data_IF_561486223861
#
_entry.id   IF_561486223861
#
_cell.length_a   1.000
_cell.length_b   1.000
_cell.length_c   1.000
_cell.angle_alpha   90.00
_cell.angle_beta   90.00
_cell.angle_gamma   90.00
#
_symmetry.space_group_name_H-M   'P 1'
#
loop_
_entity.id
_entity.type
_entity.pdbx_description
1 polymer ?
#
# COMPACT_ATOMS: atom_id res chain seq x y z
N UNK A 1 -29.85 -22.52 -7.77
CA UNK A 1 -29.40 -22.47 -6.70
C UNK A 1 -29.36 -20.74 -6.65
N UNK A 2 -29.85 -20.14 -4.95
CA UNK A 2 -29.96 -18.72 -5.08
C UNK A 2 -28.59 -18.48 -4.49
N UNK A 3 -27.54 -17.47 -5.10
CA UNK A 3 -26.79 -16.26 -4.54
C UNK A 3 -26.97 -15.73 -3.21
N UNK A 4 -25.89 -15.72 -2.60
CA UNK A 4 -25.75 -14.50 -1.84
C UNK A 4 -25.65 -13.72 -1.74
N UNK A 5 -24.70 -13.22 -2.50
CA UNK A 5 -24.51 -11.98 -3.32
C UNK A 5 -24.03 -12.19 -4.75
N UNK A 6 -24.02 -10.63 -5.51
CA UNK A 6 -22.99 -10.80 -6.78
C UNK A 6 -21.82 -11.14 -6.99
N UNK A 7 -20.91 -10.62 -5.82
CA UNK A 7 -19.61 -10.70 -5.84
C UNK A 7 -18.65 -10.42 -4.93
N UNK A 8 -18.12 -12.17 -4.52
CA UNK A 8 -17.44 -12.79 -3.02
C UNK A 8 -16.35 -11.95 -3.31
N UNK A 9 -15.74 -11.05 -2.32
CA UNK A 9 -14.02 -10.49 -2.33
C UNK A 9 -13.18 -11.10 -1.26
N UNK A 10 -12.39 -12.07 -1.45
CA UNK A 10 -11.17 -12.28 -0.57
C UNK A 10 -10.33 -11.43 -0.42
N UNK A 11 -10.37 -11.02 0.63
CA UNK A 11 -9.03 -9.83 1.15
C UNK A 11 -10.05 -8.45 1.60
N UNK A 12 -9.84 -8.04 2.86
CA UNK A 12 -10.58 -6.68 3.48
C UNK A 12 -9.23 -6.01 3.39
N UNK A 13 -8.18 -5.83 2.88
CA UNK A 13 -7.40 -4.74 2.41
C UNK A 13 -7.63 -3.39 1.22
N UNK A 14 -6.68 -2.45 1.45
CA UNK A 14 -6.71 -1.27 0.84
C UNK A 14 -7.74 -2.15 -0.91
N UNK A 15 -7.42 -2.87 -1.44
CA UNK A 15 -7.82 -3.11 -2.67
C UNK A 15 -9.43 -3.52 -2.92
N UNK A 16 -9.62 -4.60 -1.47
CA UNK A 16 -11.05 -5.24 -1.85
C UNK A 16 -11.71 -4.65 -1.29
N UNK A 17 -11.63 -3.61 -0.23
CA UNK A 17 -12.41 -2.40 0.51
C UNK A 17 -12.82 -1.17 -1.04
N UNK A 18 -11.50 -1.16 -1.64
CA UNK A 18 -12.17 -0.16 -2.60
C UNK A 18 -13.01 -0.90 -4.29
N UNK A 19 -12.36 -1.74 -4.26
CA UNK A 19 -13.21 -2.71 -5.13
C UNK A 19 -14.94 -2.78 -4.35
N UNK A 20 -15.09 -2.89 -3.47
CA UNK A 20 -16.58 -3.11 -2.82
C UNK A 20 -16.92 -1.30 -3.43
N UNK A 21 -16.78 -0.86 -2.46
CA UNK A 21 -16.94 0.83 -2.77
C UNK A 21 -17.27 0.64 -4.30
N UNK A 22 -16.20 0.27 -4.85
CA UNK A 22 -16.78 0.86 -7.00
C UNK A 22 -17.66 -0.16 -7.37
N UNK A 23 -17.82 -1.28 -6.83
CA UNK A 23 -19.22 -1.50 -7.40
C UNK A 23 -20.70 -1.69 -6.62
N UNK A 24 -20.62 -0.98 -5.51
CA UNK A 24 -21.47 -0.21 -4.60
C UNK A 24 -22.14 0.83 -6.06
N UNK A 25 -21.51 1.45 -6.48
CA UNK A 25 -21.71 2.90 -6.85
C UNK A 25 -22.11 2.27 -8.34
N UNK A 26 -22.14 1.26 -8.97
CA UNK A 26 -23.05 0.25 -9.91
C UNK A 26 -23.88 -0.39 -10.05
N UNK A 27 -24.03 -0.54 -8.59
CA UNK A 27 -25.18 -1.32 -8.08
C UNK A 27 -25.32 -2.65 -7.45
N UNK A 28 -23.50 -3.37 -7.33
CA UNK A 28 -23.51 -4.84 -7.61
C UNK A 28 -23.59 -4.84 -6.00
N UNK A 29 -24.09 -6.16 -5.47
CA UNK A 29 -23.76 -6.95 -4.33
C UNK A 29 -22.36 -7.50 -3.67
N UNK A 30 -22.06 -6.55 -2.82
CA UNK A 30 -20.37 -7.98 -2.66
C UNK A 30 -20.35 -8.34 -0.90
N UNK A 31 -19.87 -9.43 -0.77
CA UNK A 31 -19.43 -9.88 0.48
C UNK A 31 -18.14 -9.96 0.38
N UNK A 32 -16.99 -8.95 1.14
CA UNK A 32 -15.62 -9.14 1.73
C UNK A 32 -15.63 -10.16 2.95
N UNK A 33 -14.85 -10.89 2.47
CA UNK A 33 -13.99 -12.33 3.70
C UNK A 33 -12.82 -11.52 4.30
N UNK A 34 -12.58 -11.50 5.04
CA UNK A 34 -11.16 -10.65 5.93
C UNK A 34 -11.47 -11.59 6.95
N UNK A 35 -10.02 -11.86 6.85
CA UNK A 35 -9.06 -12.87 8.04
C UNK A 35 -8.99 -11.88 9.19
N UNK A 36 -8.87 -10.50 9.02
CA UNK A 36 -8.95 -10.01 10.28
C UNK A 36 -9.92 -9.27 10.93
N UNK A 37 -9.83 -9.00 12.25
CA UNK A 37 -11.20 -8.29 13.19
C UNK A 37 -11.02 -6.86 12.82
N UNK A 38 -11.96 -5.93 12.59
CA UNK A 38 -12.13 -4.86 12.19
C UNK A 38 -11.13 -3.69 13.21
N UNK A 39 -11.20 -4.18 14.84
CA UNK A 39 -10.36 -3.71 15.21
C UNK A 39 -8.86 -3.70 15.05
N UNK A 40 -8.43 -4.57 14.68
CA UNK A 40 -7.09 -4.38 14.33
C UNK A 40 -6.91 -4.02 12.96
N UNK A 41 -7.79 -3.59 12.12
CA UNK A 41 -7.99 -3.22 10.66
C UNK A 41 -7.91 -1.58 11.13
N UNK A 42 -8.86 -1.21 12.04
CA UNK A 42 -8.96 0.35 12.39
C UNK A 42 -8.03 0.73 13.08
N UNK A 43 -6.70 0.01 13.52
CA UNK A 43 -5.56 0.32 14.94
C UNK A 43 -4.66 1.68 14.06
N UNK A 44 -4.92 2.92 15.00
CA UNK A 44 -4.34 3.76 14.68
C UNK A 44 -3.32 4.25 14.68
N UNK A 45 -2.21 3.13 14.88
CA UNK A 45 -0.73 3.37 15.30
C UNK A 45 0.04 3.54 13.38
N UNK A 46 0.79 4.33 13.59
CA UNK A 46 1.71 4.18 12.05
C UNK A 46 2.15 2.78 12.10
N UNK A 47 2.66 2.12 11.27
CA UNK A 47 3.09 1.22 10.98
C UNK A 47 4.08 0.99 9.90
N UNK A 48 4.37 2.26 9.92
CA UNK A 48 5.70 2.20 8.48
C UNK A 48 4.91 2.47 7.48
N UNK A 49 4.02 2.06 6.90
CA UNK A 49 3.14 2.31 5.62
C UNK A 49 2.71 3.61 5.46
N UNK A 50 2.65 4.22 4.32
CA UNK A 50 2.38 5.52 3.78
C UNK A 50 2.31 5.31 2.67
N UNK A 51 1.33 5.72 1.25
CA UNK A 51 1.35 5.11 0.17
C UNK A 51 1.15 6.76 -0.76
N UNK A 52 2.18 6.19 -1.93
CA UNK A 52 1.95 7.81 -2.73
C UNK A 52 0.46 7.45 -3.59
N UNK A 53 -0.50 8.11 -3.23
CA UNK A 53 -1.44 7.94 -4.32
C UNK A 53 -1.65 9.27 -5.64
N UNK A 54 -1.01 8.37 -6.60
CA UNK A 54 -1.35 8.54 -8.10
C UNK A 54 -2.34 9.55 -8.48
N UNK A 55 -2.49 10.57 -9.18
CA UNK A 55 -3.56 11.35 -9.65
C UNK A 55 -4.94 10.73 -10.25
N UNK A 56 -4.43 9.42 -10.56
CA UNK A 56 -5.70 8.75 -11.37
C UNK A 56 -6.53 7.84 -9.91
N UNK A 57 -5.98 7.27 -9.34
CA UNK A 57 -5.99 6.62 -8.01
C UNK A 57 -6.46 7.78 -7.34
N UNK A 58 -6.19 9.24 -6.99
CA UNK A 58 -6.69 9.90 -6.60
C UNK A 58 -8.32 10.43 -6.82
N UNK A 59 -8.39 10.67 -8.28
CA UNK A 59 -9.90 10.66 -9.45
C UNK A 59 -11.20 9.70 -8.67
N UNK A 60 -10.16 8.35 -8.92
CA UNK A 60 -11.30 6.82 -8.18
C UNK A 60 -11.62 7.50 -6.59
N UNK A 61 -10.54 8.12 -5.96
CA UNK A 61 -10.78 8.29 -4.30
C UNK A 61 -12.06 8.88 -4.33
N UNK A 62 -11.95 9.93 -5.04
CA UNK A 62 -12.86 11.12 -5.04
C UNK A 62 -13.99 11.16 -5.51
N UNK A 63 -14.65 9.83 -6.87
CA UNK A 63 -15.66 9.55 -7.11
C UNK A 63 -15.82 8.52 -5.79
N UNK A 64 -15.41 7.75 -5.28
CA UNK A 64 -15.65 6.98 -4.13
C UNK A 64 -16.47 8.26 -2.90
N UNK A 65 -16.28 9.35 -2.95
CA UNK A 65 -16.48 10.02 -1.81
C UNK A 65 -15.76 9.70 -0.59
N UNK A 66 -14.14 9.18 -0.80
CA UNK A 66 -13.42 8.83 0.10
C UNK A 66 -12.21 9.85 0.27
N UNK A 67 -11.56 10.48 -0.66
CA UNK A 67 -10.70 11.78 -1.29
C UNK A 67 -11.13 12.96 -0.38
N UNK A 68 -12.39 13.51 -0.14
CA UNK A 68 -12.44 14.74 0.68
C UNK A 68 -12.73 14.38 2.04
N UNK A 69 -12.39 13.34 2.50
CA UNK A 69 -12.55 13.23 4.12
C UNK A 69 -10.96 13.02 4.50
N UNK A 70 -10.18 12.18 3.21
CA UNK A 70 -8.49 11.90 3.54
C UNK A 70 -7.79 12.85 2.86
N UNK A 71 -7.95 13.87 2.04
CA UNK A 71 -7.06 14.90 1.80
C UNK A 71 -6.30 15.76 2.74
N UNK A 72 -7.00 16.28 3.89
CA UNK A 72 -6.42 17.08 4.91
C UNK A 72 -5.51 16.09 5.81
N UNK A 73 -5.03 14.72 5.42
CA UNK A 73 -4.77 13.85 6.45
C UNK A 73 -3.46 13.58 5.29
N UNK A 74 -3.24 14.48 3.65
CA UNK A 74 -2.35 13.80 2.73
C UNK A 74 -1.53 14.99 2.90
N UNK A 75 -0.74 14.78 2.11
CA UNK A 75 0.62 15.83 1.22
C UNK A 75 0.66 15.82 0.41
N UNK A 76 0.67 16.56 -0.55
CA UNK A 76 0.54 16.75 -2.30
C UNK A 76 1.95 16.53 -2.45
N UNK A 77 2.65 15.71 -3.11
CA UNK A 77 3.75 15.83 -3.92
C UNK A 77 3.55 17.35 -5.28
N UNK A 78 4.32 18.01 -4.96
CA UNK A 78 4.90 19.13 -5.72
C UNK A 78 5.75 19.17 -6.58
N UNK A 79 6.85 18.51 -6.28
CA UNK A 79 8.14 18.33 -7.08
C UNK A 79 8.51 17.09 -6.51
N UNK A 80 9.70 16.27 -8.24
CA UNK A 80 10.21 14.79 -7.33
C UNK A 80 11.43 15.08 -8.39
N UNK A 81 12.40 14.97 -7.67
CA UNK A 81 14.10 15.17 -7.92
C UNK A 81 14.63 13.80 -8.08
N UNK A 82 15.14 13.18 -8.67
CA UNK A 82 15.48 11.70 -9.07
C UNK A 82 17.32 11.61 -9.44
N UNK A 83 18.08 11.15 -8.47
CA UNK A 83 19.84 11.24 -8.85
C UNK A 83 20.12 9.95 -8.35
N UNK A 84 21.37 9.81 -8.87
CA UNK A 84 22.22 8.60 -8.36
C UNK A 84 22.70 9.09 -7.14
N UNK A 85 23.53 8.75 -6.40
CA UNK A 85 24.20 9.06 -5.12
C UNK A 85 25.04 7.57 -4.55
N UNK A 86 25.91 8.20 -4.11
CA UNK A 86 26.74 7.37 -3.10
C UNK A 86 26.85 7.77 -1.13
N UNK A 87 26.79 6.99 -0.45
CA UNK A 87 26.83 6.98 0.72
C UNK A 87 27.55 8.22 1.28
N UNK A 88 27.78 9.15 1.88
CA UNK A 88 29.22 10.19 2.37
C UNK A 88 29.38 10.82 0.85
N UNK A 89 29.17 10.65 -0.24
CA UNK A 89 29.56 11.64 -1.83
C UNK A 89 27.84 12.41 -1.74
N UNK A 90 27.08 12.13 -1.04
CA UNK A 90 25.26 12.73 -0.72
C UNK A 90 24.84 12.49 -2.83
N UNK A 91 23.67 13.49 -3.05
CA UNK A 91 23.59 12.82 -4.79
C UNK A 91 24.21 13.53 -5.43
N UNK A 92 23.98 12.94 -6.78
CA UNK A 92 24.85 13.58 -7.83
C UNK A 92 24.24 14.95 -8.33
N UNK A 93 25.13 15.61 -8.44
CA UNK A 93 24.99 17.04 -9.37
C UNK A 93 24.22 17.11 -10.69
N UNK A 94 23.89 15.51 -11.34
CA UNK A 94 23.15 15.20 -12.03
C UNK A 94 21.86 14.43 -12.19
N UNK A 95 20.76 15.99 -11.84
CA UNK A 95 19.57 14.50 -11.78
C UNK A 95 18.39 15.05 -12.44
N UNK A 96 17.54 14.39 -12.88
CA UNK A 96 16.15 14.12 -13.41
C UNK A 96 15.04 15.18 -12.35
N UNK A 97 14.36 15.86 -12.44
CA UNK A 97 13.46 16.81 -11.65
C UNK A 97 11.83 17.25 -12.77
N UNK A 98 10.90 16.70 -11.84
CA UNK A 98 9.56 16.71 -12.40
C UNK A 98 8.86 17.78 -11.45
N UNK A 99 8.49 18.83 -11.74
CA UNK A 99 7.98 20.14 -11.27
C UNK A 99 6.15 19.94 -11.72
N UNK A 100 5.22 19.82 -10.74
CA UNK A 100 3.73 19.87 -10.62
C UNK A 100 3.31 21.01 -11.95
N UNK A 101 4.21 22.11 -12.01
CA UNK A 101 3.41 23.43 -12.70
C UNK A 101 3.68 22.68 -14.10
N UNK A 102 4.45 21.75 -14.47
CA UNK A 102 4.81 21.64 -15.87
C UNK A 102 3.19 20.64 -16.48
N UNK A 103 2.36 20.57 -15.54
CA UNK A 103 1.62 19.85 -15.79
C UNK A 103 0.02 20.55 -15.46
N UNK A 104 -0.81 20.75 -16.10
CA UNK A 104 -1.79 21.58 -15.92
C UNK A 104 -2.61 20.83 -14.98
N UNK A 105 -2.78 19.47 -14.18
CA UNK A 105 -3.37 18.75 -13.30
C UNK A 105 -3.22 18.85 -12.14
N UNK A 106 -2.93 19.36 -11.56
CA UNK A 106 -2.17 20.09 -10.36
C UNK A 106 -1.63 18.80 -9.57
N UNK A 107 -0.74 18.96 -8.40
CA UNK A 107 0.06 18.06 -7.67
C UNK A 107 0.47 16.48 -8.15
N UNK A 108 1.35 16.11 -8.49
CA UNK A 108 1.63 14.54 -9.26
C UNK A 108 1.06 13.69 -8.36
N UNK A 109 1.10 13.38 -7.28
CA UNK A 109 0.21 12.71 -6.43
C UNK A 109 0.45 13.24 -5.29
N UNK A 110 -0.34 12.41 -4.00
CA UNK A 110 -0.73 12.59 -2.60
C UNK A 110 0.29 11.04 -1.84
N UNK A 111 0.82 11.99 -0.28
CA UNK A 111 1.89 10.81 0.36
C UNK A 111 0.28 10.77 1.35
N UNK A 112 -0.18 9.84 1.70
CA UNK A 112 -1.04 9.41 2.69
C UNK A 112 -0.47 8.16 3.66
N UNK A 113 -0.61 8.19 5.24
CA UNK A 113 -0.28 7.29 5.65
C UNK A 113 -1.21 6.47 5.72
N UNK A 114 -0.84 4.50 5.74
CA UNK A 114 -1.83 3.96 5.39
C UNK A 114 -3.25 3.74 6.82
N UNK A 115 -2.98 4.08 8.14
CA UNK A 115 -3.96 4.27 8.98
C UNK A 115 -4.79 5.49 8.69
N UNK A 116 -5.11 6.42 7.85
CA UNK A 116 -5.64 7.37 7.94
C UNK A 116 -6.79 6.82 6.87
N UNK A 117 -6.27 6.59 5.79
CA UNK A 117 -6.67 5.90 4.41
C UNK A 117 -7.67 4.65 5.00
N UNK A 118 -7.08 3.55 5.56
CA UNK A 118 -7.64 2.16 5.67
C UNK A 118 -9.04 2.29 6.37
N UNK A 119 -8.83 3.71 7.75
CA UNK A 119 -9.99 3.81 8.07
C UNK A 119 -11.34 4.23 7.81
N UNK A 120 -10.82 5.33 7.46
CA UNK A 120 -11.58 6.20 6.02
C UNK A 120 -12.28 5.48 5.19
N UNK A 121 -12.11 4.37 4.63
CA UNK A 121 -12.01 3.05 3.65
C UNK A 121 -13.37 2.34 4.84
N UNK A 122 -13.04 1.96 5.79
CA UNK A 122 -13.47 0.93 6.49
C UNK A 122 -14.88 1.91 7.20
N UNK A 123 -15.07 3.03 7.29
CA UNK A 123 -15.91 3.73 8.29
C UNK A 123 -16.79 3.84 6.92
N UNK A 124 -16.32 4.24 5.26
CA UNK A 124 -17.07 4.51 4.05
C UNK A 124 -18.04 3.03 3.60
N UNK A 125 -17.09 1.87 3.93
CA UNK A 125 -17.72 0.33 3.58
C UNK A 125 -18.72 0.03 4.68
N UNK A 126 -18.34 1.09 6.18
CA UNK A 126 -19.87 -0.13 6.92
C UNK A 126 -21.09 0.83 6.93
N UNK A 127 -20.70 2.31 6.23
CA UNK A 127 -22.21 3.00 5.73
C UNK A 127 -22.63 2.63 4.33
N UNK A 128 -22.39 1.73 3.80
CA UNK A 128 -23.02 1.70 2.17
C UNK A 128 -23.46 -0.25 1.89
N UNK A 129 -24.70 0.13 2.34
CA UNK A 129 -26.09 -0.93 2.31
C UNK A 129 -25.79 -2.21 1.35
N UNK A 130 -25.16 -2.12 -0.04
CA UNK A 130 -24.83 -2.73 -0.91
C UNK A 130 -23.82 -3.84 -0.35
N UNK A 131 -22.43 -3.47 0.45
CA UNK A 131 -21.27 -4.20 1.05
C UNK A 131 -21.77 -5.14 2.37
N UNK A 132 -21.45 -6.48 2.65
CA UNK A 132 -21.39 -7.11 3.78
C UNK A 132 -20.02 -7.21 3.82
N UNK A 133 -19.89 -6.67 5.18
CA UNK A 133 -17.85 -6.82 5.43
C UNK A 133 -17.89 -8.00 6.36
N UNK A 134 -17.61 -9.29 6.37
CA UNK A 134 -17.26 -10.70 7.22
C UNK A 134 -16.22 -10.14 7.58
N UNK A 135 -15.85 -9.79 9.02
CA UNK A 135 -14.57 -9.58 9.10
C UNK A 135 -14.22 -11.32 10.31
N UNK A 136 -12.93 -11.63 10.27
CA UNK A 136 -12.57 -12.96 11.16
C UNK A 136 -13.13 -13.98 10.34
N UNK A 137 -13.32 -13.69 8.93
CA UNK A 137 -14.17 -14.99 7.48
C UNK A 137 -12.70 -15.18 7.34
N UNK A 138 -12.27 -16.56 7.18
CA UNK A 138 -10.75 -17.28 7.07
C UNK A 138 -12.19 -18.34 5.70
N UNK A 139 -11.37 -17.92 4.61
CA UNK A 139 -11.62 -19.06 3.33
C UNK A 139 -11.05 -19.94 3.44
N UNK A 140 -11.48 -21.33 3.52
CA UNK A 140 -10.41 -22.82 3.69
C UNK A 140 -10.88 -23.42 2.10
N UNK A 141 -11.55 -23.25 1.54
CA UNK A 141 -11.63 -23.73 0.56
C UNK A 141 -12.65 -22.73 -0.75
N UNK A 142 -12.93 -22.81 -1.91
CA UNK A 142 -13.23 -22.86 -2.85
C UNK A 142 -13.19 -23.39 -4.07
N UNK A 143 -14.74 -23.28 -4.89
CA UNK A 143 -14.87 -24.18 -5.93
C UNK A 143 -16.08 -23.09 -6.92
N UNK A 144 -15.78 -23.29 -8.18
CA UNK A 144 -16.39 -23.02 -9.68
C UNK A 144 -17.15 -23.83 -10.46
N UNK A 145 -18.11 -23.12 -10.50
CA UNK A 145 -19.21 -24.08 -11.80
C UNK A 145 -19.68 -22.90 -12.93
N UNK A 146 -20.08 -23.48 -13.99
CA UNK A 146 -20.84 -22.44 -14.64
C UNK A 146 -21.70 -21.24 -14.40
N UNK A 147 -22.52 -21.68 -12.84
CA UNK A 147 -23.29 -20.38 -12.63
C UNK A 147 -22.77 -19.44 -11.88
N UNK A 148 -21.49 -19.65 -10.70
CA UNK A 148 -20.70 -19.43 -10.13
C UNK A 148 -19.62 -19.96 -9.32
N UNK A 149 -19.69 -18.80 -8.33
CA UNK A 149 -18.15 -19.27 -7.11
C UNK A 149 -19.03 -20.02 -6.11
N UNK A 150 -18.84 -20.77 -5.41
CA UNK A 150 -18.65 -21.29 -4.10
C UNK A 150 -17.58 -21.02 -3.31
N UNK A 151 -17.57 -20.25 -2.19
CA UNK A 151 -16.40 -20.32 -0.97
C UNK A 151 -17.01 -20.84 0.22
N UNK A 152 -16.05 -21.68 0.99
CA UNK A 152 -16.84 -22.49 2.19
C UNK A 152 -15.50 -21.71 3.22
N UNK A 153 -15.69 -21.55 4.32
CA UNK A 153 -15.11 -20.73 5.39
C UNK A 153 -14.62 -21.69 6.58
N UNK A 154 -13.69 -21.65 7.28
CA UNK A 154 -13.10 -22.55 8.39
C UNK A 154 -14.35 -22.65 9.11
N UNK A 155 -14.94 -21.93 9.57
CA UNK A 155 -15.84 -22.60 10.50
C UNK A 155 -17.15 -23.02 10.18
N UNK A 156 -17.23 -23.58 9.03
CA UNK A 156 -17.73 -24.25 8.21
C UNK A 156 -18.84 -23.61 7.24
N UNK A 157 -19.03 -22.62 7.50
CA UNK A 157 -20.17 -21.44 6.53
C UNK A 157 -20.21 -21.37 5.30
N UNK A 158 -20.90 -21.49 4.17
CA UNK A 158 -20.72 -21.28 3.01
C UNK A 158 -21.38 -20.05 2.03
N UNK A 159 -20.89 -19.73 1.60
CA UNK A 159 -21.40 -18.73 0.56
C UNK A 159 -21.39 -18.52 -1.02
N UNK A 160 -22.26 -17.95 -2.06
CA UNK A 160 -22.39 -18.52 -3.49
C UNK A 160 -22.32 -17.52 -3.99
N UNK A 161 -21.24 -16.83 -4.52
CA UNK A 161 -21.53 -15.37 -5.54
C UNK A 161 -21.78 -16.07 -6.76
N UNK A 162 -21.72 -14.85 -8.05
CA UNK A 162 -21.67 -14.76 -9.33
C UNK A 162 -20.28 -15.10 -9.73
N UNK A 163 -19.70 -13.97 -8.93
CA UNK A 163 -17.93 -14.15 -9.29
C UNK A 163 -17.20 -13.85 -7.93
N UNK A 164 -15.91 -14.81 -8.05
CA UNK A 164 -14.92 -14.78 -6.69
C UNK A 164 -13.58 -13.84 -7.14
N UNK A 165 -13.80 -12.79 -6.45
CA UNK A 165 -12.25 -12.12 -6.67
C UNK A 165 -11.26 -12.12 -5.34
N UNK A 166 -10.20 -12.47 -5.55
CA UNK A 166 -9.00 -13.09 -4.84
C UNK A 166 -8.56 -11.31 -4.90
N UNK A 167 -8.28 -10.53 -3.80
CA UNK A 167 -7.99 -9.42 -3.27
C UNK A 167 -6.67 -10.06 -1.63
N UNK A 168 -6.65 -10.96 -1.69
CA UNK A 168 -5.97 -11.33 -0.74
C UNK A 168 -4.37 -11.67 -0.84
N UNK A 169 -3.86 -10.69 -1.23
CA UNK A 169 -2.01 -10.31 -1.56
C UNK A 169 -1.28 -11.25 -2.01
N UNK A 170 -0.14 -10.72 -1.80
CA UNK A 170 1.28 -11.73 -2.52
C UNK A 170 1.16 -12.76 -2.84
N UNK A 171 0.50 -13.53 -1.45
CA UNK A 171 0.10 -15.02 -1.42
C UNK A 171 -1.44 -15.35 -1.25
N UNK A 172 -1.70 -15.08 -2.31
CA UNK A 172 -3.13 -15.24 -2.41
C UNK A 172 -2.89 -16.69 -2.53
N UNK A 173 -4.19 -17.14 -2.05
CA UNK A 173 -4.38 -18.77 -1.75
C UNK A 173 -5.72 -18.10 -2.78
N UNK A 174 -6.61 -17.65 -3.09
CA UNK A 174 -7.40 -17.74 -4.39
C UNK A 174 -6.72 -18.17 -5.65
N UNK A 175 -5.50 -17.35 -6.35
CA UNK A 175 -4.91 -17.62 -6.90
C UNK A 175 -4.40 -19.08 -7.03
N UNK A 176 -3.66 -18.99 -6.28
CA UNK A 176 -3.15 -20.80 -5.97
C UNK A 176 -4.19 -21.87 -6.24
N UNK A 177 -5.20 -21.95 -5.69
CA UNK A 177 -6.69 -22.84 -5.96
C UNK A 177 -6.95 -22.95 -7.34
N UNK A 178 -7.30 -21.13 -7.62
CA UNK A 178 -7.31 -21.43 -9.52
C UNK A 178 -6.47 -21.85 -10.27
N UNK A 179 -5.41 -21.98 -10.36
CA UNK A 179 -4.36 -23.16 -11.09
C UNK A 179 -3.83 -21.78 -11.53
N UNK A 180 -3.52 -20.54 -10.94
CA UNK A 180 -3.29 -19.39 -11.80
C UNK A 180 -1.50 -19.60 -10.71
N UNK A 181 -0.59 -19.45 -12.13
CA UNK A 181 1.00 -19.60 -11.79
C UNK A 181 0.96 -18.13 -12.00
N UNK A 182 1.73 -18.34 -11.06
CA UNK A 182 3.07 -17.22 -10.38
C UNK A 182 4.82 -17.49 -10.92
N UNK A 183 5.08 -16.11 -11.40
CA UNK A 183 6.53 -16.35 -11.60
C UNK A 183 7.16 -15.04 -10.66
N UNK A 184 8.10 -15.31 -9.95
CA UNK A 184 8.63 -14.59 -8.98
C UNK A 184 10.06 -14.81 -8.54
N UNK A 185 10.82 -14.21 -8.01
CA UNK A 185 12.02 -14.25 -7.08
C UNK A 185 12.39 -12.66 -6.02
N UNK A 186 13.62 -13.27 -5.53
CA UNK A 186 13.70 -12.48 -4.21
C UNK A 186 14.98 -11.95 -4.61
N UNK A 187 14.87 -10.66 -4.14
CA UNK A 187 15.96 -9.59 -4.77
C UNK A 187 17.15 -9.83 -4.07
N UNK A 188 17.00 -10.37 -2.90
CA UNK A 188 17.87 -10.64 -1.82
C UNK A 188 18.21 -8.97 -1.49
N UNK A 189 17.30 -8.27 -1.61
CA UNK A 189 17.59 -6.64 -0.71
C UNK A 189 15.96 -6.63 0.27
N UNK A 190 16.19 -5.92 0.91
CA UNK A 190 15.18 -5.35 1.92
C UNK A 190 15.51 -3.83 1.96
N UNK A 191 13.63 -3.38 2.44
CA UNK A 191 13.33 -1.58 2.40
C UNK A 191 13.75 -1.56 3.65
N UNK A 192 14.66 -0.79 4.80
CA UNK A 192 14.16 -0.03 5.53
C UNK A 192 13.16 1.20 5.79
N UNK A 193 11.99 1.08 6.65
CA UNK A 193 10.69 2.07 6.14
C UNK A 193 11.21 2.54 8.03
N UNK A 194 10.61 3.95 7.45
CA UNK A 194 10.75 5.12 9.01
C UNK A 194 10.19 6.20 8.84
N UNK A 195 9.63 6.86 9.48
CA UNK A 195 9.24 8.29 9.38
C UNK A 195 10.09 9.34 10.23
N UNK A 196 10.67 10.22 9.78
CA UNK A 196 11.57 11.22 10.44
C UNK A 196 10.97 12.37 10.43
N UNK A 197 11.00 13.17 11.56
CA UNK A 197 10.69 14.56 11.55
C UNK A 197 11.68 15.20 11.19
N UNK A 198 11.94 16.39 10.54
CA UNK A 198 13.20 17.62 10.06
C UNK A 198 13.31 19.02 10.30
N UNK A 199 13.99 19.86 10.63
CA UNK A 199 14.21 21.10 11.44
C UNK A 199 13.22 21.91 10.12
N UNK A 200 14.06 21.80 8.86
CA UNK A 200 13.47 22.77 7.35
C UNK A 200 12.16 21.84 6.82
N UNK A 201 11.05 22.70 6.30
CA UNK A 201 10.32 22.66 5.40
C UNK A 201 10.49 21.88 4.29
N UNK A 202 10.44 20.48 3.90
CA UNK A 202 10.35 19.68 2.56
C UNK A 202 9.64 20.63 1.47
N UNK A 203 8.72 20.90 1.33
CA UNK A 203 7.73 22.38 0.60
C UNK A 203 7.38 21.25 -0.65
N UNK A 204 6.79 19.65 -0.10
CA UNK A 204 5.99 18.91 -0.88
C UNK A 204 6.93 18.23 -1.84
N UNK A 205 8.41 18.12 -1.84
CA UNK A 205 9.36 17.45 -2.40
C UNK A 205 9.56 16.34 -2.20
N UNK A 206 9.27 15.57 -3.28
CA UNK A 206 9.37 13.96 -2.82
C UNK A 206 11.59 13.64 -3.54
N UNK A 207 12.03 12.95 -3.04
CA UNK A 207 14.39 12.36 -3.60
C UNK A 207 13.79 11.40 -3.38
N UNK A 208 14.18 10.66 -4.75
CA UNK A 208 14.69 9.28 -5.20
C UNK A 208 16.01 9.41 -5.62
N UNK A 209 16.64 8.50 -4.66
CA UNK A 209 17.85 8.31 -4.61
C UNK A 209 18.74 7.15 -5.09
N UNK A 210 18.77 6.98 -6.21
CA UNK A 210 19.79 5.17 -6.76
C UNK A 210 20.97 5.08 -6.40
N UNK A 211 21.29 4.36 -4.95
CA UNK A 211 21.91 4.17 -4.63
C UNK A 211 23.02 2.97 -4.98
N UNK A 212 24.13 2.18 -4.71
CA UNK A 212 25.06 0.67 -5.11
C UNK A 212 23.74 -0.15 -4.20
N UNK A 213 23.44 -0.11 -3.29
CA UNK A 213 22.69 -1.07 -2.84
C UNK A 213 21.08 -1.14 -2.94
N UNK A 214 20.82 -0.23 -3.39
CA UNK A 214 19.40 -0.02 -3.91
C UNK A 214 18.65 1.60 -3.77
N UNK A 215 17.70 1.92 -3.99
CA UNK A 215 17.16 3.33 -4.00
C UNK A 215 16.99 3.16 -2.67
N UNK A 216 17.02 4.84 -2.56
CA UNK A 216 16.34 5.43 -1.52
C UNK A 216 15.50 7.07 -2.16
N UNK A 217 14.35 6.68 -1.32
CA UNK A 217 13.21 7.66 -1.05
C UNK A 217 12.99 8.57 -0.17
N UNK A 218 12.77 9.44 -0.29
CA UNK A 218 12.78 10.54 0.77
C UNK A 218 11.27 11.46 0.37
N UNK A 219 9.91 10.70 1.41
CA UNK A 219 8.45 11.18 0.24
C UNK A 219 8.12 11.86 1.87
N UNK A 220 7.45 13.56 1.08
CA UNK A 220 7.29 14.04 2.22
C UNK A 220 5.82 13.20 2.86
N UNK A 221 5.73 13.97 3.85
CA UNK A 221 3.93 13.66 4.53
C UNK A 221 3.85 15.34 5.59
N UNK A 222 2.17 14.96 5.78
CA UNK A 222 2.25 16.32 6.94
C UNK A 222 3.17 16.81 7.72
N UNK A 223 3.44 18.11 8.08
CA UNK A 223 4.12 18.73 8.76
C UNK A 223 5.51 18.61 8.24
N UNK A 224 6.20 19.11 8.96
CA UNK A 224 7.95 18.62 8.85
C UNK A 224 8.62 17.25 9.11
N UNK A 225 7.99 16.31 8.33
CA UNK A 225 7.87 14.99 8.28
C UNK A 225 8.36 14.34 6.94
N UNK A 226 9.02 13.42 6.65
CA UNK A 226 9.09 12.37 5.52
C UNK A 226 9.48 10.96 6.04
N UNK A 227 8.33 10.44 4.85
CA UNK A 227 8.69 8.84 4.77
C UNK A 227 9.91 8.55 4.10
N UNK A 228 10.78 7.86 4.82
CA UNK A 228 11.79 7.15 4.12
C UNK A 228 11.69 5.59 3.98
N UNK A 229 12.44 5.02 2.39
CA UNK A 229 12.32 3.61 2.18
C UNK A 229 13.80 3.69 1.66
N UNK A 230 14.14 3.12 2.64
CA UNK A 230 15.57 2.40 2.34
C UNK A 230 16.22 1.19 1.96
N UNK A 231 16.56 1.21 0.49
CA UNK A 231 16.98 -0.40 0.39
C UNK A 231 18.15 -0.48 0.32
N UNK A 232 18.42 -1.80 1.19
CA UNK A 232 19.89 -2.05 1.37
C UNK A 232 19.77 -3.89 1.19
N UNK A 233 20.83 -4.56 0.85
CA UNK A 233 21.04 -5.79 1.15
C UNK A 233 20.55 -5.87 2.32
N UNK A 234 20.18 -7.07 1.90
CA UNK A 234 18.94 -8.40 3.19
C UNK A 234 19.30 -8.18 4.40
N UNK A 235 21.20 -8.77 4.29
CA UNK A 235 21.87 -8.93 5.37
C UNK A 235 22.76 -7.54 6.12
N UNK A 236 22.77 -6.67 5.29
CA UNK A 236 23.00 -5.07 6.06
C UNK A 236 21.77 -4.49 6.25
N UNK A 237 20.64 -4.51 5.96
CA UNK A 237 19.55 -3.85 6.25
C UNK A 237 18.76 -4.87 8.02
N UNK A 238 19.16 -5.89 8.14
CA UNK A 238 19.14 -6.43 9.19
C UNK A 238 20.27 -6.12 10.25
N UNK A 239 21.14 -5.60 10.08
CA UNK A 239 22.35 -4.97 10.57
C UNK A 239 21.79 -3.21 11.42
N UNK A 240 21.72 -2.70 10.10
CA UNK A 240 21.14 -1.48 10.24
C UNK A 240 19.79 -1.06 11.24
N UNK A 241 18.57 -2.57 11.04
CA UNK A 241 17.87 -2.14 11.42
C UNK A 241 17.81 -2.88 13.07
N UNK A 242 18.50 -3.34 13.35
CA UNK A 242 19.18 -4.05 14.78
C UNK A 242 19.73 -2.60 15.54
N UNK A 243 20.37 -1.51 14.85
CA UNK A 243 21.21 -0.70 15.99
C UNK A 243 20.39 0.46 16.48
N UNK A 244 20.65 1.00 17.66
CA UNK A 244 20.28 2.41 18.36
C UNK A 244 19.30 2.70 17.74
N UNK A 245 18.70 3.67 17.63
CA UNK A 245 17.97 5.32 17.26
C UNK A 245 19.09 6.19 16.97
N UNK A 246 20.44 6.51 17.61
CA UNK A 246 21.24 7.17 17.14
C UNK A 246 22.43 7.00 16.35
N UNK A 247 22.69 5.44 16.13
CA UNK A 247 23.35 4.90 15.46
C UNK A 247 23.02 4.70 14.02
N UNK A 248 21.67 4.30 13.92
CA UNK A 248 20.74 4.59 12.78
C UNK A 248 20.77 5.87 12.35
N UNK A 249 20.23 6.79 13.00
CA UNK A 249 20.46 7.93 12.17
C UNK A 249 21.79 8.43 11.66
N UNK A 250 22.84 7.82 12.48
CA UNK A 250 24.36 8.40 12.10
C UNK A 250 24.28 7.36 10.74
N UNK A 251 23.79 6.31 11.08
CA UNK A 251 24.03 5.60 9.21
C UNK A 251 23.12 6.16 8.08
N UNK A 252 22.05 6.88 8.53
CA UNK A 252 20.83 7.43 7.86
C UNK A 252 21.55 8.66 7.06
N UNK A 253 21.83 9.26 7.93
CA UNK A 253 22.55 10.88 7.43
C UNK A 253 23.04 10.54 6.02
N UNK A 254 24.52 10.22 5.98
CA UNK A 254 25.02 10.43 4.98
C UNK A 254 25.04 9.84 3.29
N UNK A 255 22.97 9.29 3.70
CA UNK A 255 22.61 9.01 2.65
C UNK A 255 21.39 10.26 1.83
N UNK A 256 21.19 10.82 3.56
CA UNK A 256 19.61 11.68 3.60
C UNK A 256 20.29 13.07 2.98
N UNK A 257 21.44 13.07 3.54
CA UNK A 257 22.25 14.84 3.17
C UNK A 257 21.16 15.19 4.53
N UNK A 258 21.53 17.03 4.18
CA UNK A 258 21.57 18.03 4.95
C UNK A 258 20.66 19.12 4.31
N UNK A 259 19.87 18.94 3.65
CA UNK A 259 18.87 19.93 2.93
C UNK A 259 17.57 19.91 3.63
N UNK A 260 17.16 19.09 4.40
CA UNK A 260 16.69 19.06 6.18
C UNK A 260 16.39 19.37 6.84
N UNK A 261 18.05 19.72 7.77
CA UNK A 261 18.63 20.37 8.56
C UNK A 261 18.56 18.98 9.48
N UNK A 262 18.50 19.10 11.01
CA UNK A 262 18.25 18.08 11.89
C UNK A 262 17.40 17.33 11.43
N UNK A 263 17.27 15.88 11.47
CA UNK A 263 16.44 14.57 11.64
C UNK A 263 16.91 14.23 12.72
N UNK A 264 15.13 13.69 12.90
CA UNK A 264 15.28 12.50 14.53
C UNK A 264 13.66 11.74 13.82
N UNK A 265 14.04 10.19 15.09
CA UNK A 265 12.86 9.07 14.01
C UNK A 265 11.44 9.44 14.66
N UNK A 266 10.74 9.35 13.69
CA UNK A 266 9.21 9.82 14.40
C UNK A 266 8.39 8.40 14.20
N UNK A 267 9.17 7.94 15.10
CA UNK A 267 8.08 6.26 15.71
C UNK A 267 8.96 5.17 15.05
N UNK A 268 8.32 3.99 14.79
CA UNK A 268 9.22 2.67 14.83
C UNK A 268 9.84 2.41 13.17
N UNK A 269 10.61 1.91 13.46
CA UNK A 269 11.23 1.63 12.18
C UNK A 269 10.91 -0.05 11.71
N UNK A 270 11.04 -0.30 10.36
CA UNK A 270 10.32 -1.35 9.87
C UNK A 270 11.04 -1.88 8.55
N UNK A 271 11.32 -3.00 8.52
CA UNK A 271 12.05 -3.97 7.48
C UNK A 271 10.91 -4.79 6.66
N UNK A 272 10.94 -4.60 5.19
CA UNK A 272 10.03 -5.40 4.20
C UNK A 272 11.38 -6.15 3.14
N UNK A 273 11.27 -7.22 3.31
CA UNK A 273 12.04 -8.08 2.11
C UNK A 273 11.57 -8.01 0.46
N UNK A 274 12.18 -7.62 -0.16
CA UNK A 274 12.04 -7.33 -1.76
C UNK A 274 12.40 -8.47 -2.40
N UNK A 275 10.94 -8.37 -2.89
CA UNK A 275 10.49 -9.44 -4.26
C UNK A 275 9.73 -9.28 -5.71
N UNK A 276 10.18 -10.01 -6.78
CA UNK A 276 8.85 -9.86 -7.46
C UNK A 276 8.44 -11.23 -7.60
N UNK A 277 6.80 -10.51 -7.75
CA UNK A 277 5.66 -11.68 -7.79
C UNK A 277 4.84 -11.36 -8.77
N UNK A 278 4.52 -11.95 -10.15
CA UNK A 278 3.70 -11.89 -11.05
C UNK A 278 2.88 -12.94 -11.12
N UNK A 279 1.16 -12.84 -11.51
CA UNK A 279 0.53 -13.49 -11.87
C UNK A 279 0.54 -14.11 -13.47
N UNK A 280 0.29 -15.22 -14.29
CA UNK A 280 0.31 -15.66 -15.15
C UNK A 280 -0.72 -15.23 -15.78
N UNK A 281 -1.76 -15.00 -15.20
CA UNK A 281 -3.25 -14.51 -15.98
C UNK A 281 -3.85 -13.99 -14.56
N UNK A 282 -4.85 -12.98 -14.53
CA UNK A 282 -5.43 -12.07 -13.15
C UNK A 282 -6.92 -12.43 -13.09
N UNK A 283 -7.06 -13.66 -14.72
CA UNK A 283 -8.33 -13.76 -14.74
C UNK A 283 -8.50 -15.83 -14.78
N UNK A 284 -9.60 -16.53 -14.48
CA UNK A 284 -10.02 -17.76 -14.63
C UNK A 284 -11.13 -18.01 -14.83
N UNK A 285 -11.92 -19.30 -14.93
CA UNK A 285 -13.48 -19.41 -14.88
C UNK A 285 -14.26 -18.82 -13.26
N UNK A 286 -14.90 -17.28 -13.55
CA UNK A 286 -15.78 -17.40 -12.57
C UNK A 286 -14.74 -16.58 -11.32
N UNK A 287 -13.28 -16.76 -11.66
CA UNK A 287 -12.51 -15.79 -10.84
C UNK A 287 -11.35 -14.65 -11.43
N UNK A 288 -11.62 -13.57 -10.58
CA UNK A 288 -10.50 -12.61 -10.72
C UNK A 288 -9.32 -11.93 -9.74
N UNK A 289 -8.32 -11.82 -10.23
CA UNK A 289 -7.07 -11.41 -8.83
C UNK A 289 -7.29 -9.75 -8.98
N UNK A 290 -7.32 -9.34 -7.89
CA UNK A 290 -6.23 -7.71 -8.03
C UNK A 290 -5.77 -7.62 -6.88
#
# INVERSE_FOLDING_TARGET
MKFDTDILIVGGGLNGTVLALALAQVGFESIILDTLPVDKRKHAAFDGRSYAVALSSQRMLSTLGVWDVVRNKSQPILDITVSDGKPAEGASPYFVHFDHCEIEEGPMGHMIEDRFLRRILLDKLAATDCVTHMAEAKVAHHEVDMAGATVRLADGRVLRGRILVGCDGRQSAVAQRSGIRRTGWQYSQSSLVCAVEHELPHQGSAHQLFMPAGPMAILPLPGNRSSIVWTERTKQANVINGLSSAEYLACLRPCFGEFLGDVRLAGKRFIYPLGLSLAQSFIADRVALV
#
